data_IF_068558012641
#
_entry.id   IF_068558012641
#
_cell.length_a   1.000
_cell.length_b   1.000
_cell.length_c   1.000
_cell.angle_alpha   90.00
_cell.angle_beta   90.00
_cell.angle_gamma   90.00
#
_symmetry.space_group_name_H-M   'P 1'
#
loop_
_entity.id
_entity.type
_entity.pdbx_description
1 polymer ?
2 water ?
#
# COMPACT_ATOMS: atom_id res chain seq x y z
N UNK A 1 15.36 -13.48 -23.26
CA UNK A 1 13.88 -13.43 -23.27
C UNK A 1 13.27 -14.75 -23.74
N UNK A 2 13.76 -15.32 -24.83
CA UNK A 2 13.36 -16.68 -25.16
C UNK A 2 14.06 -17.66 -24.21
N UNK A 3 15.22 -17.28 -23.70
CA UNK A 3 15.87 -18.12 -22.71
C UNK A 3 15.01 -18.23 -21.45
N UNK A 4 14.41 -17.12 -21.04
CA UNK A 4 13.52 -17.13 -19.89
C UNK A 4 12.27 -17.99 -20.13
N UNK A 5 11.86 -18.06 -21.39
CA UNK A 5 10.67 -18.83 -21.76
C UNK A 5 10.99 -20.33 -21.65
N UNK A 6 12.15 -20.73 -22.17
CA UNK A 6 12.64 -22.09 -22.04
C UNK A 6 12.78 -22.52 -20.57
N UNK A 7 13.33 -21.63 -19.75
CA UNK A 7 13.46 -21.90 -18.33
C UNK A 7 12.11 -22.08 -17.62
N UNK A 8 11.17 -21.18 -17.88
CA UNK A 8 9.83 -21.28 -17.28
C UNK A 8 9.15 -22.59 -17.66
N UNK A 9 9.31 -22.99 -18.92
CA UNK A 9 8.61 -24.12 -19.46
C UNK A 9 9.16 -25.39 -18.81
N UNK A 10 10.49 -25.48 -18.75
CA UNK A 10 11.17 -26.58 -18.07
C UNK A 10 10.72 -26.70 -16.61
N UNK A 11 10.39 -25.58 -15.99
CA UNK A 11 9.95 -25.59 -14.60
C UNK A 11 8.53 -26.13 -14.53
N UNK A 12 7.69 -25.67 -15.45
CA UNK A 12 6.30 -26.10 -15.52
C UNK A 12 6.20 -27.61 -15.71
N UNK A 13 7.17 -28.16 -16.43
CA UNK A 13 7.22 -29.59 -16.70
C UNK A 13 7.92 -30.32 -15.56
N UNK A 14 8.29 -29.59 -14.50
CA UNK A 14 9.00 -30.15 -13.37
C UNK A 14 10.42 -30.64 -13.66
N UNK A 15 11.02 -30.13 -14.72
CA UNK A 15 12.41 -30.47 -15.06
C UNK A 15 13.39 -29.47 -14.44
N UNK A 16 13.39 -29.39 -13.12
CA UNK A 16 14.15 -28.37 -12.38
C UNK A 16 15.66 -28.37 -12.64
N UNK A 17 16.26 -29.54 -12.67
CA UNK A 17 17.71 -29.62 -12.83
C UNK A 17 18.14 -29.00 -14.16
N UNK A 18 17.32 -29.18 -15.19
CA UNK A 18 17.64 -28.67 -16.52
C UNK A 18 17.42 -27.18 -16.61
N UNK A 19 16.34 -26.70 -15.99
CA UNK A 19 16.07 -25.28 -15.90
C UNK A 19 17.24 -24.53 -15.29
N UNK A 20 17.77 -25.08 -14.20
CA UNK A 20 18.84 -24.43 -13.49
C UNK A 20 20.11 -24.47 -14.32
N UNK A 21 20.25 -25.51 -15.13
CA UNK A 21 21.42 -25.65 -15.97
C UNK A 21 21.40 -24.58 -17.06
N UNK A 22 20.20 -24.13 -17.42
CA UNK A 22 20.03 -23.12 -18.46
C UNK A 22 20.23 -21.72 -17.94
N UNK A 23 20.15 -21.57 -16.62
CA UNK A 23 20.26 -20.26 -16.00
C UNK A 23 21.61 -19.61 -16.32
N UNK A 24 22.58 -20.41 -16.72
CA UNK A 24 23.90 -19.90 -17.04
C UNK A 24 23.99 -19.42 -18.49
N UNK A 25 23.00 -19.79 -19.28
CA UNK A 25 22.86 -19.21 -20.61
C UNK A 25 22.33 -17.78 -20.53
N UNK A 26 22.03 -17.32 -19.31
CA UNK A 26 21.68 -15.93 -19.12
C UNK A 26 22.95 -15.13 -18.98
N UNK A 27 23.03 -14.02 -19.72
CA UNK A 27 24.22 -13.19 -19.71
C UNK A 27 24.45 -12.54 -18.35
N UNK A 28 23.54 -11.65 -17.98
CA UNK A 28 23.69 -10.87 -16.78
C UNK A 28 23.51 -11.71 -15.50
N UNK A 29 24.47 -11.59 -14.56
CA UNK A 29 24.48 -12.19 -13.21
C UNK A 29 23.29 -11.79 -12.36
N UNK A 30 23.03 -10.49 -12.30
CA UNK A 30 21.86 -10.01 -11.60
C UNK A 30 20.60 -10.67 -12.16
N UNK A 31 20.53 -10.81 -13.48
CA UNK A 31 19.41 -11.48 -14.11
C UNK A 31 19.37 -12.97 -13.71
N UNK A 32 20.52 -13.62 -13.65
CA UNK A 32 20.58 -15.00 -13.17
C UNK A 32 20.02 -15.13 -11.75
N UNK A 33 20.24 -14.10 -10.93
CA UNK A 33 19.86 -14.14 -9.53
C UNK A 33 18.37 -13.91 -9.38
N UNK A 34 17.86 -12.94 -10.14
CA UNK A 34 16.42 -12.74 -10.34
C UNK A 34 15.71 -14.03 -10.71
N UNK A 35 16.23 -14.73 -11.70
CA UNK A 35 15.58 -15.92 -12.17
C UNK A 35 15.63 -16.97 -11.06
N UNK A 36 16.82 -17.20 -10.53
CA UNK A 36 16.99 -18.24 -9.52
C UNK A 36 16.02 -18.03 -8.37
N UNK A 37 15.97 -16.79 -7.87
CA UNK A 37 15.14 -16.50 -6.70
C UNK A 37 13.64 -16.58 -6.99
N UNK A 38 13.23 -16.29 -8.22
CA UNK A 38 11.83 -16.33 -8.62
C UNK A 38 11.34 -17.76 -8.75
N UNK A 39 12.25 -18.66 -9.08
CA UNK A 39 11.96 -20.08 -9.04
C UNK A 39 11.71 -20.57 -7.62
N UNK A 40 12.59 -20.18 -6.70
CA UNK A 40 12.45 -20.52 -5.29
C UNK A 40 11.14 -20.01 -4.73
N UNK A 41 10.83 -18.75 -5.02
CA UNK A 41 9.62 -18.14 -4.47
C UNK A 41 8.35 -18.85 -4.95
N UNK A 42 8.23 -19.11 -6.26
CA UNK A 42 7.05 -19.81 -6.75
C UNK A 42 6.93 -21.22 -6.17
N UNK A 43 8.05 -21.91 -5.99
CA UNK A 43 8.03 -23.21 -5.31
C UNK A 43 7.50 -23.09 -3.88
N UNK A 44 8.08 -22.15 -3.12
CA UNK A 44 7.68 -21.93 -1.74
C UNK A 44 6.20 -21.62 -1.65
N UNK A 45 5.70 -20.86 -2.62
CA UNK A 45 4.34 -20.35 -2.58
C UNK A 45 3.28 -21.31 -3.14
N UNK A 46 3.62 -22.02 -4.22
CA UNK A 46 2.67 -22.94 -4.85
C UNK A 46 3.07 -24.39 -4.59
N UNK A 47 3.51 -24.66 -3.36
CA UNK A 47 3.85 -26.01 -2.87
C UNK A 47 4.51 -26.98 -3.86
N UNK A 48 5.51 -26.46 -4.58
CA UNK A 48 6.36 -27.30 -5.40
C UNK A 48 7.37 -27.97 -4.49
N UNK A 49 8.35 -28.68 -5.09
CA UNK A 49 9.32 -29.49 -4.36
C UNK A 49 10.25 -28.65 -3.49
N UNK A 50 9.89 -28.49 -2.22
CA UNK A 50 10.64 -27.62 -1.32
C UNK A 50 12.11 -28.01 -1.17
N UNK A 51 12.47 -29.25 -1.49
CA UNK A 51 13.83 -29.72 -1.30
C UNK A 51 14.82 -29.23 -2.38
N UNK A 52 14.34 -28.45 -3.33
CA UNK A 52 15.21 -27.81 -4.31
C UNK A 52 15.73 -26.45 -3.82
N UNK A 53 14.97 -25.83 -2.92
CA UNK A 53 15.23 -24.47 -2.43
C UNK A 53 16.65 -24.18 -1.88
N UNK A 54 17.19 -25.07 -1.03
CA UNK A 54 18.53 -24.80 -0.51
C UNK A 54 19.59 -24.77 -1.59
N UNK A 55 19.53 -25.72 -2.52
CA UNK A 55 20.52 -25.80 -3.60
C UNK A 55 20.48 -24.58 -4.53
N UNK A 56 19.29 -24.08 -4.80
CA UNK A 56 19.13 -22.93 -5.65
C UNK A 56 19.64 -21.65 -4.98
N UNK A 57 19.28 -21.46 -3.72
CA UNK A 57 19.74 -20.30 -2.96
C UNK A 57 21.27 -20.28 -2.88
N UNK A 58 21.88 -21.44 -2.68
CA UNK A 58 23.34 -21.58 -2.76
C UNK A 58 23.89 -21.08 -4.10
N UNK A 59 23.19 -21.39 -5.19
CA UNK A 59 23.68 -20.98 -6.51
C UNK A 59 23.59 -19.48 -6.68
N UNK A 60 22.48 -18.93 -6.21
CA UNK A 60 22.25 -17.50 -6.23
C UNK A 60 23.28 -16.81 -5.33
N UNK A 61 23.47 -17.34 -4.12
CA UNK A 61 24.47 -16.79 -3.20
C UNK A 61 25.86 -16.84 -3.82
N UNK A 62 26.15 -17.90 -4.56
CA UNK A 62 27.46 -18.04 -5.18
C UNK A 62 27.68 -16.99 -6.27
N UNK A 63 26.65 -16.76 -7.06
CA UNK A 63 26.73 -15.76 -8.12
C UNK A 63 26.96 -14.36 -7.53
N UNK A 64 26.27 -14.05 -6.43
CA UNK A 64 26.44 -12.75 -5.77
C UNK A 64 27.85 -12.60 -5.19
N UNK A 65 28.39 -13.69 -4.69
CA UNK A 65 29.71 -13.67 -4.08
C UNK A 65 30.79 -13.36 -5.13
N UNK A 66 30.59 -13.81 -6.37
CA UNK A 66 31.62 -13.59 -7.39
C UNK A 66 31.59 -12.20 -8.05
N UNK A 67 30.56 -11.41 -7.73
CA UNK A 67 30.25 -10.22 -8.51
C UNK A 67 31.34 -9.14 -8.68
N UNK A 68 32.02 -8.77 -7.59
CA UNK A 68 33.04 -7.70 -7.61
C UNK A 68 32.53 -6.23 -7.63
N UNK A 69 31.72 -5.85 -8.61
CA UNK A 69 31.23 -4.47 -8.66
C UNK A 69 30.19 -4.20 -7.57
N UNK A 70 30.48 -3.23 -6.69
CA UNK A 70 29.72 -2.96 -5.47
C UNK A 70 28.22 -2.74 -5.69
N UNK A 71 27.85 -2.03 -6.75
CA UNK A 71 26.44 -1.79 -7.04
C UNK A 71 25.72 -3.09 -7.39
N UNK A 72 26.34 -3.89 -8.25
CA UNK A 72 25.68 -5.14 -8.68
C UNK A 72 25.50 -6.10 -7.51
N UNK A 73 26.54 -6.18 -6.70
CA UNK A 73 26.57 -7.05 -5.54
C UNK A 73 25.49 -6.67 -4.57
N UNK A 74 25.36 -5.36 -4.39
CA UNK A 74 24.39 -4.80 -3.48
C UNK A 74 22.99 -5.18 -3.92
N UNK A 75 22.71 -5.08 -5.23
CA UNK A 75 21.40 -5.43 -5.73
C UNK A 75 21.18 -6.93 -5.59
N UNK A 76 22.20 -7.70 -5.94
CA UNK A 76 22.09 -9.16 -5.85
C UNK A 76 21.78 -9.61 -4.42
N UNK A 77 22.56 -9.10 -3.47
CA UNK A 77 22.34 -9.37 -2.06
C UNK A 77 20.94 -8.95 -1.62
N UNK A 78 20.43 -7.86 -2.18
CA UNK A 78 19.07 -7.39 -1.86
C UNK A 78 18.02 -8.35 -2.35
N UNK A 79 18.19 -8.81 -3.59
CA UNK A 79 17.31 -9.81 -4.17
C UNK A 79 17.27 -11.07 -3.32
N UNK A 80 18.44 -11.56 -2.95
CA UNK A 80 18.54 -12.73 -2.08
C UNK A 80 17.88 -12.46 -0.73
N UNK A 81 18.10 -11.25 -0.22
CA UNK A 81 17.60 -10.85 1.10
C UNK A 81 16.08 -10.84 1.20
N UNK A 82 15.41 -10.26 0.22
CA UNK A 82 13.95 -10.20 0.28
C UNK A 82 13.30 -11.57 0.07
N UNK A 83 13.91 -12.43 -0.75
CA UNK A 83 13.34 -13.77 -0.94
C UNK A 83 13.46 -14.63 0.32
N UNK A 84 14.56 -14.49 1.05
CA UNK A 84 14.71 -15.17 2.33
C UNK A 84 13.65 -14.68 3.29
N UNK A 85 13.43 -13.37 3.27
CA UNK A 85 12.47 -12.74 4.16
C UNK A 85 11.04 -13.19 3.84
N UNK A 86 10.72 -13.28 2.56
CA UNK A 86 9.49 -13.92 2.11
C UNK A 86 9.33 -15.26 2.83
N UNK A 87 10.32 -16.13 2.70
CA UNK A 87 10.28 -17.46 3.31
C UNK A 87 10.57 -17.52 4.81
N UNK A 88 10.53 -16.36 5.47
CA UNK A 88 10.64 -16.28 6.94
C UNK A 88 11.99 -16.69 7.52
N UNK A 89 13.04 -16.61 6.72
CA UNK A 89 14.39 -16.75 7.24
C UNK A 89 14.92 -15.36 7.59
N UNK A 90 14.42 -14.84 8.71
CA UNK A 90 14.60 -13.45 9.03
C UNK A 90 16.04 -13.11 9.39
N UNK A 91 16.69 -13.96 10.17
CA UNK A 91 18.09 -13.71 10.55
C UNK A 91 18.96 -13.69 9.31
N UNK A 92 18.67 -14.58 8.38
CA UNK A 92 19.46 -14.67 7.17
C UNK A 92 19.17 -13.50 6.25
N UNK A 93 17.91 -13.09 6.18
CA UNK A 93 17.53 -11.94 5.38
C UNK A 93 18.27 -10.68 5.83
N UNK A 94 18.35 -10.48 7.15
CA UNK A 94 18.93 -9.24 7.67
C UNK A 94 20.43 -9.32 7.51
N UNK A 95 20.97 -10.52 7.54
CA UNK A 95 22.38 -10.71 7.21
C UNK A 95 22.62 -10.22 5.79
N UNK A 96 21.81 -10.66 4.83
CA UNK A 96 22.02 -10.21 3.45
C UNK A 96 21.71 -8.74 3.20
N UNK A 97 20.71 -8.22 3.89
CA UNK A 97 20.47 -6.78 3.84
C UNK A 97 21.70 -5.99 4.31
N UNK A 98 22.34 -6.45 5.37
CA UNK A 98 23.52 -5.79 5.88
C UNK A 98 24.69 -5.89 4.93
N UNK A 99 24.77 -7.01 4.22
CA UNK A 99 25.79 -7.15 3.20
C UNK A 99 25.51 -6.12 2.10
N UNK A 100 24.25 -6.00 1.72
CA UNK A 100 23.84 -5.03 0.70
C UNK A 100 24.25 -3.61 1.10
N UNK A 101 23.87 -3.20 2.30
CA UNK A 101 24.31 -1.92 2.89
C UNK A 101 25.82 -1.72 2.78
N UNK A 102 26.60 -2.70 3.22
CA UNK A 102 28.06 -2.56 3.23
C UNK A 102 28.62 -2.28 1.84
N UNK A 103 28.11 -3.02 0.86
CA UNK A 103 28.51 -2.85 -0.53
C UNK A 103 28.10 -1.48 -1.10
N UNK A 104 26.88 -1.05 -0.78
CA UNK A 104 26.44 0.30 -1.12
C UNK A 104 27.43 1.36 -0.64
N UNK A 105 27.87 1.25 0.60
CA UNK A 105 28.80 2.22 1.18
C UNK A 105 30.18 2.18 0.57
N UNK A 106 30.38 1.33 -0.44
CA UNK A 106 31.67 1.23 -1.11
C UNK A 106 31.63 2.01 -2.42
N UNK A 107 30.42 2.35 -2.85
CA UNK A 107 30.17 3.12 -4.06
C UNK A 107 30.65 4.56 -3.96
N UNK A 108 31.30 5.03 -5.02
CA UNK A 108 31.95 6.34 -5.03
C UNK A 108 30.99 7.46 -5.43
N UNK A 109 30.36 7.31 -6.59
CA UNK A 109 29.33 8.21 -7.07
C UNK A 109 28.16 8.28 -6.07
N UNK A 110 27.93 9.46 -5.48
CA UNK A 110 26.78 9.58 -4.56
C UNK A 110 25.44 9.38 -5.26
N UNK A 111 25.36 9.78 -6.52
CA UNK A 111 24.15 9.51 -7.28
C UNK A 111 24.05 8.00 -7.50
N UNK A 112 25.17 7.33 -7.78
CA UNK A 112 25.06 5.89 -7.92
C UNK A 112 24.66 5.26 -6.58
N UNK A 113 25.35 5.64 -5.51
CA UNK A 113 25.01 5.15 -4.18
C UNK A 113 23.51 5.29 -3.88
N UNK A 114 22.97 6.48 -4.16
CA UNK A 114 21.58 6.77 -3.86
C UNK A 114 20.66 5.82 -4.57
N UNK A 115 20.99 5.53 -5.83
CA UNK A 115 20.17 4.67 -6.68
C UNK A 115 20.13 3.25 -6.13
N UNK A 116 21.30 2.74 -5.80
CA UNK A 116 21.43 1.42 -5.23
C UNK A 116 20.69 1.37 -3.90
N UNK A 117 20.82 2.39 -3.06
CA UNK A 117 20.11 2.36 -1.78
C UNK A 117 18.59 2.25 -1.91
N UNK A 118 18.02 2.93 -2.90
CA UNK A 118 16.56 2.95 -3.02
C UNK A 118 16.05 1.61 -3.52
N UNK A 119 16.89 0.88 -4.26
CA UNK A 119 16.57 -0.46 -4.73
C UNK A 119 16.54 -1.40 -3.53
N UNK A 120 17.54 -1.25 -2.69
CA UNK A 120 17.65 -2.01 -1.47
C UNK A 120 16.49 -1.67 -0.54
N UNK A 121 16.17 -0.39 -0.46
CA UNK A 121 15.00 0.02 0.30
C UNK A 121 13.74 -0.63 -0.28
N UNK A 122 13.66 -0.72 -1.61
CA UNK A 122 12.49 -1.32 -2.22
C UNK A 122 12.41 -2.79 -1.83
N UNK A 123 13.56 -3.46 -1.80
CA UNK A 123 13.59 -4.87 -1.38
C UNK A 123 13.23 -5.07 0.09
N UNK A 124 13.66 -4.13 0.94
CA UNK A 124 13.27 -4.15 2.33
C UNK A 124 11.74 -4.08 2.47
N UNK A 125 11.10 -3.31 1.60
CA UNK A 125 9.64 -3.18 1.65
C UNK A 125 8.95 -4.44 1.17
N UNK A 126 9.43 -4.99 0.05
CA UNK A 126 8.95 -6.28 -0.46
C UNK A 126 9.09 -7.36 0.62
N UNK A 127 10.16 -7.26 1.40
CA UNK A 127 10.46 -8.23 2.47
C UNK A 127 9.50 -8.15 3.65
N UNK A 128 8.67 -7.12 3.67
CA UNK A 128 7.79 -6.90 4.80
C UNK A 128 8.44 -6.14 5.94
N UNK A 129 9.39 -5.26 5.62
CA UNK A 129 10.07 -4.46 6.65
C UNK A 129 9.90 -2.98 6.32
N UNK A 130 8.67 -2.48 6.43
CA UNK A 130 8.40 -1.13 5.95
C UNK A 130 9.17 -0.04 6.68
N UNK A 131 9.33 -0.17 8.00
CA UNK A 131 10.04 0.85 8.73
C UNK A 131 11.52 0.93 8.32
N UNK A 132 12.18 -0.22 8.15
CA UNK A 132 13.57 -0.22 7.67
C UNK A 132 13.67 0.37 6.28
N UNK A 133 12.70 0.01 5.44
CA UNK A 133 12.68 0.49 4.08
C UNK A 133 12.68 2.01 4.04
N UNK A 134 11.80 2.65 4.81
CA UNK A 134 11.72 4.11 4.85
C UNK A 134 13.05 4.74 5.25
N UNK A 135 13.65 4.17 6.27
CA UNK A 135 14.89 4.70 6.78
C UNK A 135 15.92 4.72 5.66
N UNK A 136 15.96 3.66 4.88
CA UNK A 136 16.93 3.54 3.81
C UNK A 136 16.56 4.44 2.63
N UNK A 137 15.28 4.53 2.32
CA UNK A 137 14.83 5.45 1.27
C UNK A 137 15.29 6.86 1.62
N UNK A 138 15.19 7.21 2.90
CA UNK A 138 15.55 8.55 3.34
C UNK A 138 17.05 8.80 3.27
N UNK A 139 17.84 7.80 3.62
CA UNK A 139 19.28 7.87 3.45
C UNK A 139 19.59 7.98 1.96
N UNK A 140 18.89 7.19 1.13
CA UNK A 140 19.13 7.24 -0.30
C UNK A 140 18.91 8.66 -0.76
N UNK A 141 17.77 9.23 -0.38
CA UNK A 141 17.42 10.61 -0.72
C UNK A 141 18.43 11.63 -0.22
N UNK A 142 18.84 11.52 1.05
CA UNK A 142 19.85 12.44 1.61
C UNK A 142 21.16 12.32 0.84
N UNK A 143 21.46 11.12 0.34
CA UNK A 143 22.72 10.90 -0.34
C UNK A 143 22.77 11.67 -1.64
N UNK A 144 21.66 11.66 -2.39
CA UNK A 144 21.63 12.34 -3.67
C UNK A 144 21.58 13.85 -3.46
N UNK A 145 20.57 14.30 -2.72
CA UNK A 145 20.41 15.72 -2.43
C UNK A 145 21.65 16.41 -1.81
N UNK A 146 22.48 15.66 -1.12
CA UNK A 146 23.62 16.28 -0.45
C UNK A 146 24.83 16.34 -1.35
N UNK A 147 24.79 15.58 -2.45
CA UNK A 147 25.93 15.47 -3.36
C UNK A 147 26.23 16.81 -4.03
N UNK A 148 27.47 16.98 -4.47
CA UNK A 148 27.90 18.26 -5.00
C UNK A 148 28.03 18.23 -6.52
N UNK A 149 27.06 17.64 -7.19
CA UNK A 149 26.95 17.77 -8.63
C UNK A 149 25.97 18.88 -8.91
N UNK A 150 25.62 19.07 -10.18
CA UNK A 150 24.69 20.14 -10.53
C UNK A 150 23.26 19.66 -10.48
N UNK A 151 22.33 20.60 -10.29
CA UNK A 151 20.89 20.35 -10.15
C UNK A 151 20.41 19.19 -11.02
N UNK A 152 20.67 19.29 -12.32
CA UNK A 152 20.13 18.37 -13.32
C UNK A 152 20.44 16.88 -13.08
N UNK A 153 21.63 16.59 -12.54
CA UNK A 153 22.04 15.20 -12.31
C UNK A 153 21.33 14.62 -11.10
N UNK A 154 21.02 15.48 -10.14
CA UNK A 154 20.28 15.05 -8.96
C UNK A 154 18.85 14.75 -9.32
N UNK A 155 18.31 15.45 -10.31
CA UNK A 155 16.89 15.36 -10.63
C UNK A 155 16.45 13.94 -11.02
N UNK A 156 17.13 13.34 -11.99
CA UNK A 156 16.75 11.99 -12.41
C UNK A 156 16.91 10.96 -11.30
N UNK A 157 17.96 11.08 -10.50
CA UNK A 157 18.17 10.19 -9.38
C UNK A 157 17.00 10.25 -8.40
N UNK A 158 16.60 11.45 -8.01
CA UNK A 158 15.53 11.64 -7.06
C UNK A 158 14.16 11.17 -7.59
N UNK A 159 13.89 11.37 -8.88
CA UNK A 159 12.63 10.91 -9.47
C UNK A 159 12.58 9.39 -9.45
N UNK A 160 13.74 8.75 -9.59
CA UNK A 160 13.77 7.30 -9.52
C UNK A 160 13.43 6.79 -8.09
N UNK A 161 13.84 7.54 -7.08
CA UNK A 161 13.46 7.21 -5.71
C UNK A 161 11.94 7.32 -5.58
N UNK A 162 11.38 8.41 -6.13
CA UNK A 162 9.94 8.57 -6.24
C UNK A 162 9.26 7.35 -6.81
N UNK A 163 9.72 6.87 -7.97
CA UNK A 163 9.10 5.72 -8.60
C UNK A 163 9.14 4.53 -7.66
N UNK A 164 10.29 4.32 -7.01
CA UNK A 164 10.41 3.17 -6.14
C UNK A 164 9.60 3.30 -4.83
N UNK A 165 9.54 4.51 -4.29
CA UNK A 165 8.72 4.77 -3.10
C UNK A 165 7.29 4.37 -3.47
N UNK A 166 6.83 4.83 -4.63
CA UNK A 166 5.48 4.57 -5.09
C UNK A 166 5.20 3.08 -5.25
N UNK A 167 6.14 2.35 -5.84
CA UNK A 167 5.94 0.92 -6.06
C UNK A 167 5.95 0.15 -4.73
N UNK A 168 6.78 0.58 -3.81
CA UNK A 168 6.79 -0.01 -2.47
C UNK A 168 5.42 0.18 -1.83
N UNK A 169 4.95 1.42 -1.85
CA UNK A 169 3.61 1.73 -1.38
C UNK A 169 2.56 0.81 -1.98
N UNK A 170 2.56 0.66 -3.30
CA UNK A 170 1.61 -0.20 -3.98
C UNK A 170 1.62 -1.64 -3.49
N UNK A 171 2.72 -2.08 -2.90
CA UNK A 171 2.80 -3.48 -2.47
C UNK A 171 2.41 -3.64 -1.01
N UNK A 172 2.12 -2.53 -0.34
CA UNK A 172 1.84 -2.55 1.09
C UNK A 172 0.37 -2.32 1.41
N UNK A 173 -0.06 -2.77 2.59
CA UNK A 173 -1.41 -2.38 3.03
C UNK A 173 -1.44 -0.87 3.33
N UNK A 174 -2.64 -0.30 3.28
CA UNK A 174 -2.86 1.15 3.43
C UNK A 174 -2.10 1.77 4.61
N UNK A 175 -2.15 1.15 5.79
CA UNK A 175 -1.54 1.80 6.94
C UNK A 175 -0.03 1.90 6.78
N UNK A 176 0.56 0.89 6.15
CA UNK A 176 1.99 0.92 5.93
C UNK A 176 2.34 1.70 4.68
N UNK A 177 1.44 1.71 3.69
CA UNK A 177 1.74 2.35 2.41
C UNK A 177 1.79 3.87 2.46
N UNK A 178 1.09 4.44 3.43
CA UNK A 178 0.88 5.88 3.45
C UNK A 178 2.17 6.70 3.45
N UNK A 179 3.13 6.36 4.29
CA UNK A 179 4.37 7.13 4.36
C UNK A 179 5.20 7.13 3.06
N UNK A 180 5.15 6.01 2.34
CA UNK A 180 5.84 5.87 1.06
C UNK A 180 5.21 6.77 0.02
N UNK A 181 3.88 6.76 -0.01
CA UNK A 181 3.15 7.59 -0.93
C UNK A 181 3.36 9.10 -0.68
N UNK A 182 3.40 9.51 0.58
CA UNK A 182 3.61 10.93 0.88
C UNK A 182 4.98 11.40 0.38
N UNK A 183 6.01 10.56 0.58
CA UNK A 183 7.38 10.91 0.15
C UNK A 183 7.45 10.98 -1.38
N UNK A 184 6.84 10.01 -2.05
CA UNK A 184 6.82 10.01 -3.51
C UNK A 184 6.13 11.27 -4.04
N UNK A 185 4.96 11.60 -3.47
CA UNK A 185 4.21 12.76 -3.94
C UNK A 185 5.04 14.01 -3.75
N UNK A 186 5.60 14.12 -2.56
CA UNK A 186 6.49 15.21 -2.23
C UNK A 186 7.57 15.39 -3.30
N UNK A 187 8.13 14.27 -3.75
CA UNK A 187 9.23 14.29 -4.72
C UNK A 187 8.72 14.71 -6.11
N UNK A 188 7.56 14.16 -6.51
CA UNK A 188 7.00 14.44 -7.82
C UNK A 188 6.48 15.86 -7.91
N UNK A 189 6.02 16.36 -6.77
CA UNK A 189 5.56 17.74 -6.67
C UNK A 189 6.72 18.74 -6.80
N UNK A 190 7.77 18.55 -6.00
CA UNK A 190 8.90 19.49 -6.03
C UNK A 190 9.65 19.43 -7.34
N UNK A 191 9.66 18.27 -7.99
CA UNK A 191 10.47 18.09 -9.18
C UNK A 191 9.69 18.24 -10.49
N UNK A 192 8.43 18.67 -10.38
CA UNK A 192 7.67 19.09 -11.55
C UNK A 192 7.30 17.99 -12.55
N UNK A 193 7.04 16.78 -12.06
CA UNK A 193 6.40 15.78 -12.92
C UNK A 193 4.91 15.64 -12.52
N UNK A 194 4.08 16.51 -13.06
CA UNK A 194 2.71 16.64 -12.59
C UNK A 194 1.81 15.42 -12.85
N UNK A 195 2.09 14.67 -13.93
CA UNK A 195 1.28 13.48 -14.24
C UNK A 195 1.46 12.44 -13.19
N UNK A 196 2.69 12.27 -12.76
CA UNK A 196 2.99 11.34 -11.71
C UNK A 196 2.51 11.82 -10.35
N UNK A 197 2.63 13.11 -10.07
CA UNK A 197 2.13 13.61 -8.81
C UNK A 197 0.60 13.33 -8.69
N UNK A 198 -0.13 13.48 -9.79
CA UNK A 198 -1.61 13.34 -9.77
C UNK A 198 -2.00 11.91 -9.38
N UNK A 199 -1.40 10.93 -10.05
CA UNK A 199 -1.66 9.53 -9.76
C UNK A 199 -1.37 9.18 -8.29
N UNK A 200 -0.27 9.69 -7.76
CA UNK A 200 0.05 9.37 -6.37
C UNK A 200 -0.91 10.08 -5.41
N UNK A 201 -1.30 11.30 -5.75
CA UNK A 201 -2.29 11.99 -4.95
C UNK A 201 -3.58 11.13 -4.88
N UNK A 202 -3.98 10.60 -6.04
CA UNK A 202 -5.13 9.71 -6.12
C UNK A 202 -4.91 8.42 -5.31
N UNK A 203 -3.71 7.84 -5.35
CA UNK A 203 -3.45 6.63 -4.55
C UNK A 203 -3.52 6.91 -3.04
N UNK A 204 -3.32 8.16 -2.67
CA UNK A 204 -3.39 8.53 -1.26
C UNK A 204 -4.85 8.66 -0.79
N UNK A 205 -5.71 9.28 -1.61
CA UNK A 205 -7.14 9.35 -1.27
C UNK A 205 -7.68 7.92 -1.20
N UNK A 206 -7.27 7.09 -2.14
CA UNK A 206 -7.72 5.72 -2.16
C UNK A 206 -7.23 4.98 -0.92
N UNK A 207 -5.94 5.03 -0.64
CA UNK A 207 -5.45 4.36 0.56
C UNK A 207 -6.15 4.87 1.83
N UNK A 208 -6.45 6.17 1.86
CA UNK A 208 -7.12 6.77 3.02
C UNK A 208 -8.57 6.34 3.11
N UNK A 209 -9.23 6.19 1.97
CA UNK A 209 -10.64 5.86 1.93
C UNK A 209 -10.85 4.38 2.23
N UNK A 210 -10.09 3.54 1.56
CA UNK A 210 -10.17 2.10 1.78
C UNK A 210 -8.95 1.68 2.60
N UNK A 211 -9.11 1.77 3.92
CA UNK A 211 -8.00 1.73 4.86
C UNK A 211 -7.93 0.40 5.58
N UNK A 212 -9.00 0.04 6.28
CA UNK A 212 -9.03 -1.19 7.06
C UNK A 212 -8.89 -2.41 6.17
N UNK A 213 -9.59 -2.42 5.05
CA UNK A 213 -9.45 -3.52 4.10
C UNK A 213 -8.53 -3.15 2.93
N UNK A 214 -7.69 -2.15 3.11
CA UNK A 214 -6.82 -1.72 2.03
C UNK A 214 -5.65 -2.65 1.68
N UNK A 215 -5.95 -3.91 1.41
CA UNK A 215 -4.93 -4.83 0.93
C UNK A 215 -4.45 -4.36 -0.42
N UNK A 216 -3.15 -4.54 -0.68
CA UNK A 216 -2.56 -3.99 -1.91
C UNK A 216 -3.28 -4.46 -3.18
N UNK A 217 -3.78 -5.69 -3.20
CA UNK A 217 -4.46 -6.21 -4.39
C UNK A 217 -5.87 -5.63 -4.53
N UNK A 218 -6.44 -5.21 -3.41
CA UNK A 218 -7.72 -4.54 -3.37
C UNK A 218 -7.57 -3.11 -3.88
N UNK A 219 -6.57 -2.38 -3.38
CA UNK A 219 -6.37 -1.01 -3.85
C UNK A 219 -6.06 -1.02 -5.34
N UNK A 220 -5.23 -1.99 -5.77
CA UNK A 220 -4.92 -2.14 -7.20
C UNK A 220 -6.17 -2.38 -8.06
N UNK A 221 -7.10 -3.19 -7.56
CA UNK A 221 -8.31 -3.45 -8.31
C UNK A 221 -9.18 -2.19 -8.38
N UNK A 222 -9.28 -1.47 -7.26
CA UNK A 222 -10.16 -0.31 -7.18
C UNK A 222 -9.69 0.77 -8.14
N UNK A 223 -8.37 0.93 -8.20
CA UNK A 223 -7.76 1.96 -9.04
C UNK A 223 -8.07 1.68 -10.52
N UNK A 224 -8.08 0.41 -10.90
CA UNK A 224 -8.45 0.00 -12.26
C UNK A 224 -9.94 0.09 -12.47
N UNK A 225 -10.71 0.33 -11.41
CA UNK A 225 -12.16 0.26 -11.52
C UNK A 225 -12.73 -1.15 -11.60
N UNK A 226 -11.96 -2.14 -11.16
CA UNK A 226 -12.50 -3.51 -11.16
C UNK A 226 -13.19 -3.73 -9.81
N UNK A 227 -14.31 -3.04 -9.62
CA UNK A 227 -14.92 -2.98 -8.31
C UNK A 227 -15.45 -4.32 -7.79
N UNK A 228 -16.06 -5.09 -8.68
CA UNK A 228 -16.68 -6.33 -8.29
C UNK A 228 -15.60 -7.32 -7.89
N UNK A 229 -14.46 -7.23 -8.55
CA UNK A 229 -13.33 -8.07 -8.20
C UNK A 229 -12.81 -7.80 -6.78
N UNK A 230 -12.71 -6.53 -6.43
CA UNK A 230 -12.26 -6.12 -5.10
C UNK A 230 -13.29 -6.50 -4.01
N UNK A 231 -14.55 -6.23 -4.31
CA UNK A 231 -15.63 -6.63 -3.41
C UNK A 231 -15.60 -8.13 -3.19
N UNK A 232 -15.29 -8.87 -4.25
CA UNK A 232 -15.20 -10.32 -4.16
C UNK A 232 -14.11 -10.72 -3.17
N UNK A 233 -12.96 -10.05 -3.22
CA UNK A 233 -11.87 -10.38 -2.30
C UNK A 233 -12.29 -10.12 -0.87
N UNK A 234 -12.98 -8.99 -0.67
CA UNK A 234 -13.48 -8.61 0.64
C UNK A 234 -14.43 -9.67 1.26
N UNK A 235 -15.31 -10.25 0.47
CA UNK A 235 -16.19 -11.31 0.95
C UNK A 235 -15.41 -12.56 1.32
N UNK A 236 -14.37 -12.85 0.55
CA UNK A 236 -13.55 -14.03 0.81
C UNK A 236 -12.73 -13.83 2.09
N UNK A 237 -12.10 -12.67 2.22
CA UNK A 237 -11.11 -12.46 3.28
C UNK A 237 -11.64 -11.86 4.58
N UNK A 238 -12.90 -11.45 4.61
CA UNK A 238 -13.45 -10.79 5.78
C UNK A 238 -14.92 -11.18 5.99
N UNK A 239 -15.37 -11.16 7.25
CA UNK A 239 -16.80 -11.28 7.54
C UNK A 239 -17.23 -10.34 8.67
N UNK A 240 -18.54 -10.33 8.96
CA UNK A 240 -19.12 -9.46 9.96
C UNK A 240 -18.74 -7.98 9.86
N UNK A 241 -18.23 -7.43 10.95
CA UNK A 241 -18.00 -6.01 11.03
C UNK A 241 -16.98 -5.53 10.02
N UNK A 242 -15.86 -6.25 9.89
CA UNK A 242 -14.83 -5.82 8.96
C UNK A 242 -15.35 -5.88 7.52
N UNK A 243 -16.19 -6.86 7.23
CA UNK A 243 -16.78 -6.97 5.90
C UNK A 243 -17.75 -5.82 5.61
N UNK A 244 -18.43 -5.37 6.66
CA UNK A 244 -19.34 -4.26 6.53
C UNK A 244 -18.56 -2.97 6.26
N UNK A 245 -17.58 -2.69 7.12
CA UNK A 245 -16.80 -1.47 6.97
C UNK A 245 -16.12 -1.47 5.60
N UNK A 246 -15.61 -2.62 5.20
CA UNK A 246 -14.85 -2.71 3.97
C UNK A 246 -15.73 -2.40 2.78
N UNK A 247 -16.92 -2.97 2.77
CA UNK A 247 -17.87 -2.71 1.70
C UNK A 247 -18.24 -1.23 1.66
N UNK A 248 -18.44 -0.63 2.84
CA UNK A 248 -18.75 0.79 2.91
C UNK A 248 -17.62 1.69 2.41
N UNK A 249 -16.38 1.36 2.79
CA UNK A 249 -15.23 2.10 2.33
C UNK A 249 -15.17 2.02 0.81
N UNK A 250 -15.47 0.86 0.26
CA UNK A 250 -15.45 0.70 -1.19
C UNK A 250 -16.54 1.53 -1.84
N UNK A 251 -17.74 1.50 -1.26
CA UNK A 251 -18.83 2.30 -1.78
C UNK A 251 -18.41 3.78 -1.80
N UNK A 252 -17.71 4.19 -0.74
CA UNK A 252 -17.29 5.57 -0.62
C UNK A 252 -16.28 5.93 -1.72
N UNK A 253 -15.40 5.01 -2.04
CA UNK A 253 -14.42 5.30 -3.08
C UNK A 253 -15.12 5.35 -4.44
N UNK A 254 -16.06 4.45 -4.66
CA UNK A 254 -16.81 4.43 -5.90
C UNK A 254 -17.55 5.77 -6.05
N UNK A 255 -18.02 6.29 -4.93
CA UNK A 255 -18.82 7.51 -4.94
C UNK A 255 -17.94 8.66 -5.37
N UNK A 256 -16.67 8.61 -4.98
CA UNK A 256 -15.75 9.71 -5.23
C UNK A 256 -15.15 9.70 -6.64
N UNK A 257 -15.14 8.54 -7.29
CA UNK A 257 -14.79 8.48 -8.70
C UNK A 257 -16.07 8.51 -9.55
N UNK A 258 -17.13 9.04 -8.97
CA UNK A 258 -18.35 9.29 -9.72
C UNK A 258 -18.94 8.04 -10.36
N UNK A 259 -18.84 6.91 -9.66
CA UNK A 259 -19.50 5.69 -10.09
C UNK A 259 -20.79 5.52 -9.29
N UNK A 260 -21.94 5.77 -9.90
CA UNK A 260 -23.21 5.78 -9.18
C UNK A 260 -23.73 4.41 -8.72
N UNK A 261 -23.02 3.34 -9.10
CA UNK A 261 -23.34 2.00 -8.63
C UNK A 261 -23.02 1.84 -7.15
N UNK A 262 -22.36 2.84 -6.57
CA UNK A 262 -22.02 2.77 -5.15
C UNK A 262 -23.29 2.64 -4.28
N UNK A 263 -24.39 3.24 -4.73
CA UNK A 263 -25.66 3.13 -3.99
C UNK A 263 -26.03 1.69 -3.77
N UNK A 264 -25.86 0.88 -4.80
CA UNK A 264 -26.13 -0.55 -4.70
C UNK A 264 -25.25 -1.24 -3.66
N UNK A 265 -23.95 -0.93 -3.65
CA UNK A 265 -23.03 -1.64 -2.76
C UNK A 265 -23.41 -1.41 -1.30
N UNK A 266 -23.86 -0.20 -1.01
CA UNK A 266 -24.26 0.19 0.34
C UNK A 266 -25.47 -0.61 0.80
N UNK A 267 -26.47 -0.70 -0.08
CA UNK A 267 -27.68 -1.42 0.31
C UNK A 267 -27.35 -2.88 0.55
N UNK A 268 -26.52 -3.44 -0.33
CA UNK A 268 -26.15 -4.84 -0.22
C UNK A 268 -25.33 -5.09 1.04
N UNK A 269 -24.51 -4.12 1.42
CA UNK A 269 -23.65 -4.29 2.59
C UNK A 269 -24.43 -4.49 3.89
N UNK A 270 -25.68 -4.03 3.90
CA UNK A 270 -26.56 -4.21 5.07
C UNK A 270 -27.57 -5.31 4.80
N UNK A 271 -27.98 -5.44 3.55
CA UNK A 271 -29.04 -6.36 3.18
C UNK A 271 -28.54 -7.76 2.87
N UNK A 272 -27.22 -7.96 2.94
CA UNK A 272 -26.65 -9.26 2.63
C UNK A 272 -26.68 -10.17 3.85
N UNK A 273 -26.56 -9.56 5.03
CA UNK A 273 -26.32 -10.34 6.23
C UNK A 273 -27.14 -9.83 7.40
N UNK A 274 -27.03 -10.53 8.53
CA UNK A 274 -27.61 -10.01 9.75
C UNK A 274 -26.64 -8.99 10.30
N UNK A 275 -27.19 -7.99 10.98
CA UNK A 275 -26.37 -6.96 11.62
C UNK A 275 -25.47 -7.64 12.64
N UNK A 276 -24.15 -7.57 12.42
CA UNK A 276 -23.20 -8.15 13.37
C UNK A 276 -23.22 -7.39 14.70
N UNK A 277 -22.37 -7.82 15.62
CA UNK A 277 -22.26 -7.15 16.90
C UNK A 277 -21.15 -6.14 16.81
N UNK A 278 -21.39 -4.96 17.39
CA UNK A 278 -20.52 -3.84 17.17
C UNK A 278 -19.80 -3.39 18.42
N UNK A 279 -18.53 -3.01 18.28
CA UNK A 279 -17.88 -2.26 19.33
C UNK A 279 -18.21 -0.81 19.07
N UNK A 280 -18.12 0.02 20.10
CA UNK A 280 -18.49 1.41 19.99
C UNK A 280 -17.66 2.11 18.93
N UNK A 281 -16.41 1.70 18.79
CA UNK A 281 -15.58 2.27 17.77
C UNK A 281 -16.10 1.88 16.37
N UNK A 282 -16.53 0.63 16.20
CA UNK A 282 -17.18 0.22 14.96
C UNK A 282 -18.41 1.09 14.66
N UNK A 283 -19.20 1.33 15.69
CA UNK A 283 -20.36 2.21 15.56
C UNK A 283 -19.97 3.61 15.09
N UNK A 284 -18.99 4.20 15.75
CA UNK A 284 -18.50 5.52 15.37
C UNK A 284 -18.01 5.51 13.93
N UNK A 285 -17.29 4.47 13.58
CA UNK A 285 -16.69 4.38 12.26
C UNK A 285 -17.77 4.29 11.17
N UNK A 286 -18.76 3.44 11.40
CA UNK A 286 -19.84 3.27 10.45
C UNK A 286 -20.65 4.56 10.30
N UNK A 287 -20.85 5.26 11.42
CA UNK A 287 -21.57 6.54 11.41
C UNK A 287 -20.86 7.58 10.55
N UNK A 288 -19.54 7.61 10.63
CA UNK A 288 -18.78 8.55 9.83
C UNK A 288 -18.88 8.14 8.36
N UNK A 289 -18.72 6.85 8.08
CA UNK A 289 -18.76 6.35 6.71
C UNK A 289 -20.08 6.68 6.06
N UNK A 290 -21.18 6.39 6.75
CA UNK A 290 -22.50 6.65 6.21
C UNK A 290 -22.77 8.14 5.99
N UNK A 291 -22.20 8.98 6.85
CA UNK A 291 -22.34 10.41 6.65
C UNK A 291 -21.63 10.86 5.37
N UNK A 292 -20.35 10.53 5.23
CA UNK A 292 -19.60 10.91 4.04
C UNK A 292 -20.23 10.31 2.77
N UNK A 293 -20.90 9.18 2.94
CA UNK A 293 -21.59 8.57 1.81
C UNK A 293 -22.83 9.36 1.42
N UNK A 294 -23.43 10.06 2.37
CA UNK A 294 -24.67 10.78 2.13
C UNK A 294 -25.91 10.01 2.53
N UNK A 295 -25.73 8.86 3.16
CA UNK A 295 -26.87 8.12 3.71
C UNK A 295 -27.14 8.63 5.13
N UNK A 296 -27.77 9.79 5.22
CA UNK A 296 -27.98 10.40 6.52
C UNK A 296 -29.02 9.67 7.37
N UNK A 297 -29.92 8.93 6.74
CA UNK A 297 -30.89 8.13 7.49
C UNK A 297 -30.19 7.09 8.35
N UNK A 298 -29.40 6.23 7.70
CA UNK A 298 -28.67 5.18 8.40
C UNK A 298 -27.63 5.79 9.32
N UNK A 299 -26.98 6.84 8.86
CA UNK A 299 -25.93 7.50 9.65
C UNK A 299 -26.47 7.99 10.98
N UNK A 300 -27.69 8.48 10.99
CA UNK A 300 -28.29 8.91 12.23
C UNK A 300 -28.54 7.73 13.18
N UNK A 301 -29.00 6.60 12.63
CA UNK A 301 -29.25 5.43 13.46
C UNK A 301 -27.99 5.08 14.21
N UNK A 302 -26.87 5.04 13.49
CA UNK A 302 -25.60 4.70 14.12
C UNK A 302 -25.11 5.75 15.11
N UNK A 303 -25.10 7.01 14.70
CA UNK A 303 -24.67 8.09 15.57
C UNK A 303 -25.38 8.07 16.94
N UNK A 304 -26.67 7.79 16.95
CA UNK A 304 -27.41 7.77 18.21
C UNK A 304 -27.03 6.59 19.13
N UNK A 305 -26.26 5.63 18.61
CA UNK A 305 -25.86 4.47 19.41
C UNK A 305 -24.43 4.57 19.91
N UNK A 306 -23.73 5.63 19.50
CA UNK A 306 -22.38 5.89 19.99
C UNK A 306 -22.42 6.17 21.50
N UNK A 307 -21.69 5.38 22.26
CA UNK A 307 -21.71 5.49 23.71
C UNK A 307 -20.78 6.59 24.24
N UNK A 308 -19.62 6.75 23.61
CA UNK A 308 -18.73 7.84 23.98
C UNK A 308 -19.39 9.21 23.76
N UNK A 309 -19.60 9.94 24.85
CA UNK A 309 -20.37 11.17 24.83
C UNK A 309 -19.81 12.23 23.86
N UNK A 310 -18.50 12.24 23.68
CA UNK A 310 -17.89 13.25 22.82
C UNK A 310 -17.97 12.84 21.35
N UNK A 311 -17.71 11.57 21.08
CA UNK A 311 -17.79 11.08 19.72
C UNK A 311 -19.22 11.20 19.21
N UNK A 312 -20.18 10.93 20.10
CA UNK A 312 -21.57 11.06 19.73
C UNK A 312 -21.89 12.50 19.38
N UNK A 313 -21.37 13.43 20.18
CA UNK A 313 -21.57 14.85 19.94
C UNK A 313 -21.05 15.24 18.56
N UNK A 314 -19.84 14.81 18.24
CA UNK A 314 -19.23 15.11 16.95
C UNK A 314 -20.05 14.57 15.79
N UNK A 315 -20.41 13.28 15.85
CA UNK A 315 -21.15 12.63 14.77
C UNK A 315 -22.51 13.29 14.53
N UNK A 316 -23.16 13.70 15.61
CA UNK A 316 -24.47 14.32 15.51
C UNK A 316 -24.36 15.67 14.83
N UNK A 317 -23.26 16.38 15.09
CA UNK A 317 -23.03 17.69 14.48
C UNK A 317 -22.88 17.54 12.97
N UNK A 318 -21.90 16.73 12.57
CA UNK A 318 -21.61 16.48 11.16
C UNK A 318 -22.88 16.18 10.37
N UNK A 319 -23.68 15.24 10.87
CA UNK A 319 -24.92 14.90 10.21
C UNK A 319 -25.79 16.14 10.03
N UNK A 320 -25.84 16.97 11.07
CA UNK A 320 -26.70 18.14 11.06
C UNK A 320 -26.21 19.18 10.07
N UNK A 321 -24.89 19.34 9.96
CA UNK A 321 -24.33 20.28 8.99
C UNK A 321 -24.67 19.86 7.57
N UNK A 322 -24.49 18.57 7.30
CA UNK A 322 -24.78 18.04 5.98
C UNK A 322 -26.25 18.25 5.65
N UNK A 323 -27.12 18.01 6.63
CA UNK A 323 -28.53 18.30 6.46
C UNK A 323 -28.72 19.71 5.92
N UNK A 324 -28.10 20.69 6.58
CA UNK A 324 -28.22 22.09 6.19
C UNK A 324 -27.88 22.37 4.73
N UNK A 325 -26.68 21.97 4.31
CA UNK A 325 -26.26 22.13 2.92
C UNK A 325 -27.32 21.64 1.94
N UNK A 326 -27.93 20.52 2.28
CA UNK A 326 -28.84 19.83 1.36
C UNK A 326 -30.31 20.11 1.68
N UNK A 327 -30.59 21.28 2.26
CA UNK A 327 -31.97 21.61 2.70
C UNK A 327 -32.46 20.61 3.76
N UNK A 328 -33.64 20.02 3.57
CA UNK A 328 -34.18 19.02 4.49
C UNK A 328 -34.15 19.42 5.99
N UNK A 329 -34.55 20.65 6.28
CA UNK A 329 -34.41 21.22 7.62
C UNK A 329 -35.31 20.63 8.71
N UNK A 330 -36.35 19.89 8.34
CA UNK A 330 -37.37 19.49 9.31
C UNK A 330 -36.86 18.62 10.46
N UNK A 331 -35.61 18.19 10.39
CA UNK A 331 -35.03 17.36 11.43
C UNK A 331 -33.84 18.02 12.13
N UNK A 332 -33.31 19.07 11.49
CA UNK A 332 -32.09 19.74 11.98
C UNK A 332 -32.14 20.19 13.43
N UNK A 333 -33.22 20.85 13.81
CA UNK A 333 -33.29 21.45 15.13
C UNK A 333 -33.22 20.40 16.22
N UNK A 334 -34.02 19.35 16.07
CA UNK A 334 -34.06 18.25 17.03
C UNK A 334 -32.68 17.65 17.22
N UNK A 335 -31.96 17.50 16.11
CA UNK A 335 -30.65 16.86 16.14
C UNK A 335 -29.68 17.71 16.92
N UNK A 336 -29.71 19.02 16.69
CA UNK A 336 -28.81 19.92 17.38
C UNK A 336 -29.06 19.86 18.88
N UNK A 337 -30.33 19.95 19.26
CA UNK A 337 -30.75 19.84 20.67
C UNK A 337 -30.21 18.56 21.30
N UNK A 338 -30.09 17.53 20.47
CA UNK A 338 -29.65 16.21 20.89
C UNK A 338 -28.17 16.15 21.27
N UNK A 339 -27.38 17.10 20.78
CA UNK A 339 -25.94 17.08 21.05
C UNK A 339 -25.68 17.26 22.54
N UNK A 340 -25.07 16.25 23.17
CA UNK A 340 -24.79 16.26 24.62
C UNK A 340 -23.77 17.30 25.03
N UNK A 341 -22.77 17.55 24.19
CA UNK A 341 -21.81 18.60 24.49
C UNK A 341 -22.41 19.94 24.09
N UNK A 342 -22.74 20.79 25.08
CA UNK A 342 -23.37 22.06 24.74
C UNK A 342 -22.41 22.97 23.97
N UNK A 343 -21.11 22.91 24.30
CA UNK A 343 -20.09 23.64 23.56
C UNK A 343 -20.18 23.34 22.06
N UNK A 344 -20.05 22.06 21.71
CA UNK A 344 -20.23 21.59 20.35
C UNK A 344 -21.60 21.97 19.79
N UNK A 345 -22.64 21.86 20.60
CA UNK A 345 -24.00 22.18 20.16
C UNK A 345 -24.09 23.64 19.70
N UNK A 346 -23.25 24.49 20.28
CA UNK A 346 -23.20 25.90 19.93
C UNK A 346 -22.44 26.12 18.63
N UNK A 347 -21.32 25.41 18.48
CA UNK A 347 -20.52 25.50 17.28
C UNK A 347 -21.30 25.09 16.05
N UNK A 348 -22.10 24.04 16.20
CA UNK A 348 -22.97 23.58 15.13
C UNK A 348 -24.02 24.66 14.85
N UNK A 349 -24.34 25.43 15.88
CA UNK A 349 -25.41 26.42 15.77
C UNK A 349 -24.90 27.70 15.09
N UNK A 350 -23.59 27.89 15.12
CA UNK A 350 -22.95 29.00 14.42
C UNK A 350 -22.68 28.63 12.97
N UNK A 351 -22.11 27.44 12.76
CA UNK A 351 -21.81 26.96 11.43
C UNK A 351 -23.05 26.85 10.55
N UNK A 352 -24.21 26.63 11.16
CA UNK A 352 -25.49 26.65 10.44
C UNK A 352 -25.82 28.08 9.99
N UNK A 353 -25.12 29.04 10.58
CA UNK A 353 -25.15 30.40 10.08
C UNK A 353 -24.20 30.58 8.90
N UNK A 354 -24.18 29.63 7.98
CA UNK A 354 -23.54 29.85 6.70
C UNK A 354 -24.43 30.83 5.95
N UNK A 355 -23.80 31.86 5.40
CA UNK A 355 -24.51 32.90 4.66
C UNK A 355 -24.99 32.36 3.31
N UNK A 356 -24.50 31.16 2.98
CA UNK A 356 -24.56 30.64 1.62
C UNK A 356 -25.90 30.00 1.29
#
# INVERSE_FOLDING_TARGET
MTTLEEINLLVERGYYEEALAKVYEIEDPIEQVQVLTKIVVTIYQHDGPMEWIPSIMEDAMYIAKKLRDPANKAVAYSIIASTLAIMEYEEDAMDFFNRAIDEANEIESPIEKGMVLSTLAYHLAIAGYPDNALEIFNIAFDTIIGAETSYTHKVDGILRIGDLLEKAGDTLPSNEAMDFYKMAFDIFDKLHVNQRAAIVEKKIELAKTVYDVGLPQIRAALLKGKNHYALAIIKKKYSGVMRLIGELEVALWMKRVNNMEYLDVVDKAFECCESPRFTDVNVQHIARLLTELGNLRRALKFAKEIQNIHKRSEALKAIALELVRRKKFEEVKKIIESIPDPKIREEALNEIGTIEESQ
#
